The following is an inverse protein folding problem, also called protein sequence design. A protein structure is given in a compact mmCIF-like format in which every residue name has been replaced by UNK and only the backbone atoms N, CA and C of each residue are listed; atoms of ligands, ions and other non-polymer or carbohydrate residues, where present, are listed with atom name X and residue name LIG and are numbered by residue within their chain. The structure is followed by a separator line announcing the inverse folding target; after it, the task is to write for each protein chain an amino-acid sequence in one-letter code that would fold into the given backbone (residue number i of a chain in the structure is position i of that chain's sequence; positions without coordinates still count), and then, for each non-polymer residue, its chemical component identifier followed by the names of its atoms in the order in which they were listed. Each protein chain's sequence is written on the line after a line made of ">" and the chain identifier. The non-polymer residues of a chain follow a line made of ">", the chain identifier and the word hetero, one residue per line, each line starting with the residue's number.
data_IF_865094013214
#
_entry.id   IF_865094013214
#
_cell.length_a   1.000
_cell.length_b   1.000
_cell.length_c   1.000
_cell.angle_alpha   90.00
_cell.angle_beta   90.00
_cell.angle_gamma   90.00
#
_symmetry.space_group_name_H-M   'P 1'
#
loop_
_entity.id
_entity.type
_entity.pdbx_description
1 polymer ?
#
# COMPACT_ATOMS: atom_id res chain seq x y z
N UNK A 1 -18.05 -52.06 -10.88
CA UNK A 1 -16.35 -51.39 -10.44
C UNK A 1 -16.15 -50.05 -10.84
N UNK A 2 -17.17 -49.14 -10.68
CA UNK A 2 -16.62 -47.53 -11.47
C UNK A 2 -15.97 -46.79 -11.04
N UNK A 3 -14.79 -46.80 -11.76
CA UNK A 3 -13.28 -45.57 -11.07
C UNK A 3 -14.27 -44.61 -11.60
N UNK A 4 -14.56 -43.79 -10.57
CA UNK A 4 -15.18 -42.23 -10.73
C UNK A 4 -13.31 -41.58 -10.75
N UNK A 5 -12.67 -41.39 -11.92
CA UNK A 5 -11.42 -40.28 -12.45
C UNK A 5 -11.94 -39.03 -11.49
N UNK A 6 -11.07 -38.78 -10.78
CA UNK A 6 -10.98 -37.18 -9.99
C UNK A 6 -10.58 -36.69 -10.56
N UNK A 7 -11.11 -35.65 -11.79
CA UNK A 7 -10.00 -34.82 -12.46
C UNK A 7 -10.08 -34.15 -11.32
N UNK A 8 -9.17 -33.62 -10.51
CA UNK A 8 -8.44 -32.77 -10.12
C UNK A 8 -8.39 -31.15 -11.04
N UNK A 9 -9.60 -30.50 -10.70
CA UNK A 9 -9.14 -28.96 -11.44
C UNK A 9 -8.42 -28.59 -10.90
N UNK A 10 -7.71 -28.29 -10.81
CA UNK A 10 -6.78 -27.15 -10.64
C UNK A 10 -7.08 -26.03 -11.36
N UNK A 11 -8.05 -25.42 -10.08
CA UNK A 11 -8.13 -23.68 -10.64
C UNK A 11 -7.40 -23.34 -10.93
N UNK A 12 -6.47 -23.12 -12.06
CA UNK A 12 -5.50 -22.04 -12.72
C UNK A 12 -6.39 -20.84 -12.04
N UNK A 13 -5.90 -19.37 -10.71
CA UNK A 13 -6.21 -18.39 -10.64
C UNK A 13 -6.21 -17.82 -12.14
N UNK A 14 -7.09 -16.52 -12.03
CA UNK A 14 -7.34 -16.60 -13.41
C UNK A 14 -7.05 -14.78 -12.97
N UNK A 15 -5.73 -15.04 -13.49
CA UNK A 15 -4.54 -13.52 -13.43
C UNK A 15 -6.14 -12.82 -14.41
N UNK A 16 -6.44 -12.02 -14.33
CA UNK A 16 -7.66 -11.13 -14.54
C UNK A 16 -6.56 -10.35 -15.28
N UNK A 17 -6.52 -9.73 -16.57
CA UNK A 17 -5.56 -9.07 -17.17
C UNK A 17 -6.06 -7.05 -16.43
N UNK A 18 -5.21 -7.13 -16.24
CA UNK A 18 -4.84 -5.71 -15.07
C UNK A 18 -4.55 -4.50 -16.02
N UNK A 19 -6.25 -3.93 -15.80
CA UNK A 19 -5.92 -3.05 -16.39
C UNK A 19 -5.01 -1.27 -16.02
N UNK A 20 -5.32 -0.51 -16.16
CA UNK A 20 -4.34 0.39 -16.00
C UNK A 20 -4.03 1.00 -14.36
N UNK A 21 -5.64 1.31 -14.00
CA UNK A 21 -6.05 1.22 -12.69
C UNK A 21 -5.20 0.26 -11.58
N UNK A 22 -5.36 -1.03 -12.12
CA UNK A 22 -5.06 -2.01 -10.92
C UNK A 22 -3.32 -2.30 -11.37
N UNK A 23 -2.59 -1.94 -12.36
CA UNK A 23 -1.50 -2.03 -12.04
C UNK A 23 -0.92 -0.85 -11.09
N UNK A 24 -1.10 0.34 -11.56
CA UNK A 24 -1.39 1.13 -10.87
C UNK A 24 -1.44 1.16 -9.43
N UNK A 25 -2.36 0.09 -8.81
CA UNK A 25 -3.05 -0.02 -7.12
C UNK A 25 -1.75 -1.11 -6.82
N UNK A 26 -1.22 -2.33 -7.90
CA UNK A 26 -0.30 -3.18 -7.53
C UNK A 26 0.98 -2.44 -7.33
N UNK A 27 1.55 -1.41 -8.09
CA UNK A 27 2.52 -0.55 -7.98
C UNK A 27 2.49 0.18 -6.64
N UNK A 28 1.56 0.55 -6.23
CA UNK A 28 1.60 1.58 -5.18
C UNK A 28 1.64 0.54 -3.85
N UNK A 29 1.14 -0.98 -3.75
CA UNK A 29 1.09 -2.08 -3.23
C UNK A 29 2.70 -2.17 -3.01
N UNK A 30 3.38 -2.81 -3.94
CA UNK A 30 4.67 -3.10 -4.08
C UNK A 30 5.69 -1.70 -3.42
N UNK A 31 5.07 -0.67 -3.59
CA UNK A 31 6.13 0.81 -2.92
C UNK A 31 5.78 0.32 -1.73
N UNK A 32 4.66 0.10 -0.76
CA UNK A 32 4.06 0.44 0.50
C UNK A 32 5.01 -0.88 1.09
N UNK A 33 4.68 -2.35 0.47
CA UNK A 33 5.57 -3.33 1.02
C UNK A 33 7.30 -3.13 0.96
N UNK A 34 7.83 -2.52 0.11
CA UNK A 34 9.25 -2.01 0.18
C UNK A 34 9.74 -1.24 0.98
N UNK A 35 8.47 0.12 1.42
CA UNK A 35 8.57 0.84 2.70
C UNK A 35 8.46 0.44 3.94
N UNK A 36 7.53 -0.49 4.30
CA UNK A 36 7.43 -1.81 5.34
C UNK A 36 8.59 -2.15 5.63
N UNK A 37 9.03 -3.27 4.54
CA UNK A 37 10.31 -3.90 4.96
C UNK A 37 11.61 -2.90 5.34
N UNK A 38 11.93 -1.59 4.84
CA UNK A 38 12.95 -0.94 4.91
C UNK A 38 12.75 -0.36 6.45
N UNK A 39 11.68 0.12 7.10
CA UNK A 39 11.26 0.09 8.77
C UNK A 39 11.79 -1.07 9.57
N UNK A 40 11.30 -2.20 9.00
CA UNK A 40 11.78 -3.67 9.35
C UNK A 40 13.44 -3.56 9.61
N UNK A 41 14.07 -3.51 8.09
CA UNK A 41 15.42 -3.70 8.42
C UNK A 41 16.50 -2.90 8.53
N UNK A 42 16.04 -1.69 7.97
CA UNK A 42 16.81 -0.54 8.49
C UNK A 42 16.28 0.37 8.69
N UNK A 43 16.15 0.59 10.32
CA UNK A 43 14.43 1.45 10.94
C UNK A 43 15.41 3.06 10.64
N UNK A 44 16.72 2.84 11.20
CA UNK A 44 16.94 4.63 11.20
C UNK A 44 17.13 5.27 9.61
N UNK A 45 17.36 4.40 8.64
CA UNK A 45 17.96 5.30 7.07
C UNK A 45 16.59 5.54 6.70
N UNK A 46 15.25 4.67 7.23
CA UNK A 46 14.18 4.58 6.87
C UNK A 46 13.22 5.64 7.41
N UNK A 47 13.70 6.05 8.89
CA UNK A 47 13.22 7.01 9.45
C UNK A 47 13.60 8.07 9.32
N UNK A 48 14.84 8.42 8.91
CA UNK A 48 15.33 9.87 8.32
C UNK A 48 15.09 10.25 6.76
N UNK A 49 14.47 9.03 5.63
CA UNK A 49 13.73 9.13 4.77
C UNK A 49 12.46 9.49 4.84
N UNK A 50 12.02 9.35 5.57
CA UNK A 50 10.19 9.53 6.17
C UNK A 50 10.66 11.52 6.65
N UNK A 51 11.54 11.66 7.20
CA UNK A 51 11.53 13.05 7.68
C UNK A 51 11.40 13.12 9.03
N UNK A 52 11.05 11.91 10.11
CA UNK A 52 11.70 12.31 11.39
C UNK A 52 12.10 10.82 12.02
N UNK A 53 13.74 11.55 12.67
CA UNK A 53 14.85 10.76 13.26
C UNK A 53 14.11 9.60 13.56
N UNK A 54 14.65 8.77 14.24
CA UNK A 54 14.07 7.86 15.31
C UNK A 54 14.85 7.73 16.28
N UNK A 55 14.82 8.93 17.41
CA UNK A 55 14.94 9.08 18.35
C UNK A 55 15.06 8.02 19.79
N UNK A 56 15.43 6.50 19.55
CA UNK A 56 15.46 5.75 20.04
C UNK A 56 14.29 4.62 20.26
N UNK A 57 13.28 5.35 19.02
CA UNK A 57 11.74 4.76 19.04
C UNK A 57 11.81 3.30 18.28
N UNK A 58 12.03 2.47 18.51
CA UNK A 58 12.45 0.85 17.63
C UNK A 58 10.99 0.65 17.29
N UNK A 59 10.03 0.74 18.57
CA UNK A 59 9.07 0.24 18.16
C UNK A 59 7.64 0.37 17.52
N UNK A 60 7.87 2.02 17.65
CA UNK A 60 8.09 2.97 16.04
C UNK A 60 8.21 2.72 14.72
N UNK A 61 9.21 2.37 14.95
CA UNK A 61 9.29 1.66 13.44
C UNK A 61 9.00 0.47 12.76
N UNK A 62 8.78 -0.21 13.98
CA UNK A 62 8.07 -1.76 13.68
C UNK A 62 6.63 -1.16 13.64
N UNK A 63 5.98 -1.03 14.40
CA UNK A 63 4.83 -0.91 14.03
C UNK A 63 4.72 0.01 12.95
N UNK A 64 5.25 1.19 12.14
CA UNK A 64 5.09 1.75 10.95
C UNK A 64 5.44 0.43 9.76
N UNK A 65 6.39 -0.03 10.08
CA UNK A 65 7.03 -1.20 8.89
C UNK A 65 5.58 -2.29 8.77
N UNK A 66 5.28 -2.76 9.74
CA UNK A 66 3.86 -3.34 9.58
C UNK A 66 3.01 -3.22 8.61
N UNK A 67 2.65 -1.87 9.36
CA UNK A 67 1.34 -1.57 9.03
C UNK A 67 1.92 -1.26 7.42
N UNK A 68 2.54 -0.69 6.81
CA UNK A 68 2.82 -0.25 5.32
C UNK A 68 2.89 -1.80 5.04
N UNK A 69 3.60 -2.73 5.54
CA UNK A 69 3.61 -3.99 4.67
C UNK A 69 2.42 -4.44 4.47
N UNK A 70 1.18 -4.70 5.47
CA UNK A 70 -0.19 -5.08 5.94
C UNK A 70 -1.06 -3.97 4.55
N UNK A 71 -0.76 -3.16 4.15
CA UNK A 71 -1.61 -2.44 3.64
C UNK A 71 -1.10 -2.49 1.84
N UNK A 72 -0.08 -2.46 1.93
CA UNK A 72 0.90 -3.38 0.62
C UNK A 72 0.35 -4.12 0.33
N UNK A 73 0.72 -5.49 0.80
CA UNK A 73 -0.16 -6.91 0.83
C UNK A 73 -1.46 -7.00 0.04
N UNK A 74 -2.16 -6.34 1.42
CA UNK A 74 -3.31 -5.77 0.55
C UNK A 74 -4.38 -5.16 -0.78
N UNK A 75 -3.30 -4.64 -0.90
CA UNK A 75 -3.36 -3.96 -2.24
C UNK A 75 -2.76 -4.58 -3.46
N UNK A 76 -2.07 -5.18 -2.89
CA UNK A 76 -1.29 -6.59 -4.28
C UNK A 76 -2.12 -7.55 -4.56
N UNK A 77 -3.09 -8.07 -3.16
CA UNK A 77 -4.07 -9.45 -3.23
C UNK A 77 -5.54 -8.71 -3.65
N UNK A 78 -5.84 -7.86 -3.34
CA UNK A 78 -7.27 -7.03 -4.50
C UNK A 78 -7.00 -6.90 -5.63
N UNK A 79 -5.16 -6.04 -6.28
CA UNK A 79 -5.01 -6.34 -7.68
C UNK A 79 -4.86 -7.35 -8.16
N UNK A 80 -4.89 -8.78 -7.70
CA UNK A 80 -4.16 -9.60 -8.56
C UNK A 80 -5.61 -10.48 -8.76
N UNK A 81 -6.48 -10.32 -7.37
CA UNK A 81 -7.45 -10.96 -7.58
C UNK A 81 -8.55 -10.05 -8.07
N UNK A 82 -8.27 -9.31 -8.48
CA UNK A 82 -9.40 -8.08 -9.13
C UNK A 82 -10.25 -7.78 -8.77
N UNK A 83 -10.28 -7.69 -7.25
CA UNK A 83 -11.15 -6.86 -6.45
C UNK A 83 -11.24 -5.59 -6.60
N UNK A 84 -11.80 -4.90 -7.14
CA UNK A 84 -11.92 -3.55 -7.37
C UNK A 84 -12.47 -2.57 -6.63
N UNK A 85 -13.64 -3.14 -5.65
CA UNK A 85 -14.02 -2.12 -4.25
C UNK A 85 -13.46 -2.60 -3.22
N UNK A 86 -12.67 -3.53 -2.83
CA UNK A 86 -12.01 -3.77 -1.84
C UNK A 86 -10.21 -2.50 -2.33
N UNK A 87 -10.00 -3.06 -3.48
CA UNK A 87 -8.81 -2.16 -3.90
C UNK A 87 -9.07 -0.36 -3.31
N UNK A 88 -10.25 -0.18 -3.73
CA UNK A 88 -10.54 1.11 -4.03
C UNK A 88 -10.76 1.60 -2.40
N UNK A 89 -11.64 0.77 -1.47
CA UNK A 89 -11.54 1.26 -0.12
C UNK A 89 -10.50 1.27 0.48
N UNK A 90 -9.70 0.62 0.49
CA UNK A 90 -8.10 0.58 0.76
C UNK A 90 -7.52 1.46 0.64
N UNK A 91 -7.68 2.27 -0.59
CA UNK A 91 -6.51 3.05 -1.27
C UNK A 91 -7.33 4.85 -0.62
N UNK A 92 -8.91 4.68 -0.21
CA UNK A 92 -9.33 5.55 0.33
C UNK A 92 -9.51 5.70 1.73
N UNK A 93 -9.67 4.78 2.62
CA UNK A 93 -9.46 4.41 3.71
C UNK A 93 -7.43 4.86 4.28
N UNK A 94 -7.04 4.08 3.80
CA UNK A 94 -5.53 4.28 3.53
C UNK A 94 -5.24 5.79 3.07
N UNK A 95 -5.46 6.61 2.38
CA UNK A 95 -5.10 7.52 2.23
C UNK A 95 -5.09 8.46 3.24
N UNK A 96 -5.86 8.60 4.90
CA UNK A 96 -5.45 9.43 6.08
C UNK A 96 -4.20 8.60 6.98
N UNK A 97 -3.24 7.33 6.23
CA UNK A 97 -1.94 7.18 7.24
C UNK A 97 -1.05 8.36 6.11
N UNK A 98 -0.80 8.53 4.90
CA UNK A 98 -0.32 9.25 4.79
C UNK A 98 -0.22 11.09 4.82
N UNK A 99 -1.83 11.13 4.67
CA UNK A 99 -2.19 12.76 5.22
C UNK A 99 -1.67 12.77 6.97
N UNK A 100 -1.78 12.03 7.77
CA UNK A 100 -1.43 11.92 9.27
C UNK A 100 0.30 11.93 9.20
N UNK A 101 0.93 11.37 8.63
CA UNK A 101 2.51 11.03 7.90
C UNK A 101 2.96 12.54 7.72
N UNK A 102 2.43 13.00 6.96
CA UNK A 102 2.75 14.66 6.26
C UNK A 102 2.45 15.64 7.48
N UNK A 103 1.47 15.45 8.37
CA UNK A 103 1.37 16.68 9.84
C UNK A 103 2.21 15.93 10.71
N UNK A 104 2.34 15.18 11.02
CA UNK A 104 3.56 14.79 11.45
C UNK A 104 4.94 14.98 11.13
N UNK A 105 5.32 15.18 9.91
CA UNK A 105 6.77 15.43 9.37
C UNK A 105 6.49 17.29 9.31
N UNK A 106 5.48 17.72 9.30
CA UNK A 106 5.40 19.16 9.61
C UNK A 106 5.62 19.82 10.84
N UNK A 107 4.72 18.83 12.08
CA UNK A 107 4.73 19.05 12.96
C UNK A 107 6.24 19.51 13.66
N UNK A 108 7.10 18.27 13.16
CA UNK A 108 8.39 17.78 13.70
C UNK A 108 9.44 18.49 13.48
N UNK A 109 9.37 18.71 11.76
CA UNK A 109 10.74 19.33 11.02
C UNK A 109 10.08 20.86 10.10
N UNK A 110 9.13 21.31 9.95
CA UNK A 110 8.66 22.47 9.39
C UNK A 110 8.04 22.14 8.02
N UNK A 111 7.47 23.14 7.37
CA UNK A 111 7.22 23.13 5.60
C UNK A 111 8.93 22.57 5.06
N UNK A 112 8.79 21.58 5.31
CA UNK A 112 9.67 20.76 4.05
C UNK A 112 9.53 20.40 3.32
N UNK A 113 9.45 21.22 1.76
CA UNK A 113 8.44 20.71 0.67
C UNK A 113 8.87 19.58 0.06
N UNK A 114 10.01 19.11 0.24
CA UNK A 114 10.58 17.81 0.03
C UNK A 114 9.62 16.45 0.65
N UNK A 115 10.02 16.65 1.66
CA UNK A 115 8.85 15.50 2.50
C UNK A 115 7.62 15.61 2.70
N UNK A 116 6.92 16.70 2.43
CA UNK A 116 5.66 16.99 2.34
C UNK A 116 4.96 16.55 1.20
N UNK A 117 5.59 16.36 -0.12
CA UNK A 117 5.45 16.24 -1.52
C UNK A 117 5.02 14.92 -1.47
N UNK A 118 6.03 13.93 -0.81
CA UNK A 118 6.29 13.00 -0.92
C UNK A 118 4.68 12.04 0.21
N UNK A 119 4.85 12.64 0.74
CA UNK A 119 3.44 12.28 2.28
C UNK A 119 2.12 12.58 1.55
N UNK A 120 1.84 14.33 1.04
CA UNK A 120 0.56 14.22 0.57
C UNK A 120 0.39 14.27 -1.03
N UNK A 121 1.25 13.97 -1.73
CA UNK A 121 1.10 13.67 -2.96
C UNK A 121 0.78 12.12 -3.07
N UNK A 122 1.31 11.37 -2.08
CA UNK A 122 1.43 10.13 -1.70
C UNK A 122 -0.61 9.80 -1.79
N UNK A 123 -0.94 10.51 -0.96
CA UNK A 123 -2.00 10.56 -0.38
C UNK A 123 -3.32 11.08 -1.27
N UNK A 124 -2.84 12.34 -2.05
CA UNK A 124 -3.93 12.74 -3.53
C UNK A 124 -3.53 11.68 -4.03
N UNK A 125 -2.25 10.78 -5.29
CA UNK A 125 -2.41 9.60 -5.37
C UNK A 125 -3.27 8.18 -5.11
N UNK A 126 -3.33 7.93 -3.97
CA UNK A 126 -4.44 7.30 -3.18
C UNK A 126 -6.19 7.39 -3.63
N UNK A 127 -6.00 8.43 -3.08
CA UNK A 127 -7.67 8.96 -3.48
C UNK A 127 -8.10 9.06 -4.98
N UNK A 128 -7.16 9.33 -5.67
CA UNK A 128 -7.19 9.66 -7.48
C UNK A 128 -7.91 8.01 -7.70
N UNK A 129 -6.70 7.08 -7.40
CA UNK A 129 -6.55 6.02 -7.57
C UNK A 129 -8.25 5.03 -6.92
N UNK A 130 -8.32 5.13 -6.10
CA UNK A 130 -9.30 4.72 -4.66
C UNK A 130 -10.81 5.49 -6.34
N UNK A 131 -11.11 6.62 -6.03
CA UNK A 131 -12.25 7.29 -6.67
C UNK A 131 -12.41 6.38 -7.96
N UNK A 132 -10.87 6.54 -8.96
CA UNK A 132 -10.79 6.10 -10.76
C UNK A 132 -11.04 4.51 -10.24
N UNK A 133 -11.28 3.74 -9.23
CA UNK A 133 -11.48 2.33 -9.34
C UNK A 133 -13.16 2.05 -9.05
N UNK A 134 -13.91 2.85 -8.31
CA UNK A 134 -14.88 2.51 -8.21
C UNK A 134 -15.76 3.18 -9.11
N UNK A 135 -15.10 4.38 -10.25
CA UNK A 135 -16.05 5.04 -11.23
C UNK A 135 -15.99 3.61 -12.23
N UNK A 136 -15.11 3.10 -12.05
CA UNK A 136 -14.70 1.79 -13.37
C UNK A 136 -16.38 1.10 -13.59
N UNK A 137 -17.35 1.29 -13.47
CA UNK A 137 -18.01 0.21 -13.80
C UNK A 137 -17.75 -1.26 -14.88
N UNK A 138 -18.30 -2.18 -14.01
CA UNK A 138 -17.54 -3.68 -14.28
C UNK A 138 -18.07 -4.22 -15.77
#
# INVERSE_FOLDING_TARGET
>A
MNNATIASSASSLPLRRLGGAGIATLLTGLTLCFIGARFLVVPGTAAAAFGVPLAGLAAYAVAKGVRDLSVGALLIAFALLGERRAAALTLLLGSVIPVVDGAIVLAWRGAHAGYLAIHWGTAVLCIALGVLQLRRRA
#
